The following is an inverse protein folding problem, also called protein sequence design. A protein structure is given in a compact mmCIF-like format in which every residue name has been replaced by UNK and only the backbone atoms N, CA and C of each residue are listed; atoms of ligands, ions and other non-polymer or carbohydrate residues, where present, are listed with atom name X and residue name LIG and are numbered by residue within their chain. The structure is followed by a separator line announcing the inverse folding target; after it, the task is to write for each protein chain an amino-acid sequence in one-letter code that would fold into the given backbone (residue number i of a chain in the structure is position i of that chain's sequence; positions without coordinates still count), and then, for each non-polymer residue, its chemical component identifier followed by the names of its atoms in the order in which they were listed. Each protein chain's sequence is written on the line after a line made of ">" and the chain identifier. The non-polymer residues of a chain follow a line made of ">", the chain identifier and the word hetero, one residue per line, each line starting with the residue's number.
data_IF_874037732025
#
_entry.id   IF_874037732025
#
_cell.length_a   1.000
_cell.length_b   1.000
_cell.length_c   1.000
_cell.angle_alpha   90.00
_cell.angle_beta   90.00
_cell.angle_gamma   90.00
#
_symmetry.space_group_name_H-M   'P 1'
#
loop_
_entity.id
_entity.type
_entity.pdbx_description
1 polymer ?
#
# COMPACT_ATOMS: atom_id res chain seq x y z
N UNK A 1 -55.44 29.87 -19.36
CA UNK A 1 -53.95 30.56 -18.74
C UNK A 1 -53.29 29.61 -17.82
N UNK A 2 -52.61 28.91 -18.71
CA UNK A 2 -51.25 27.84 -18.60
C UNK A 2 -50.67 28.26 -18.21
N UNK A 3 -49.64 28.40 -16.92
CA UNK A 3 -48.16 28.49 -16.95
C UNK A 3 -47.34 27.89 -17.18
N UNK A 4 -45.89 28.08 -17.60
CA UNK A 4 -45.53 27.00 -18.26
C UNK A 4 -45.18 25.91 -17.80
N UNK A 5 -45.81 25.07 -18.42
CA UNK A 5 -45.98 23.45 -18.05
C UNK A 5 -44.60 22.41 -18.24
N UNK A 6 -43.99 21.66 -17.52
CA UNK A 6 -43.04 21.20 -18.18
C UNK A 6 -43.06 19.72 -19.07
N UNK A 7 -43.19 19.75 -20.29
CA UNK A 7 -43.55 18.34 -21.11
C UNK A 7 -43.05 17.60 -20.40
N UNK A 8 -43.79 16.54 -20.30
CA UNK A 8 -43.58 14.89 -20.05
C UNK A 8 -42.26 14.67 -20.74
N UNK A 9 -42.25 14.36 -22.04
CA UNK A 9 -41.18 14.16 -22.44
C UNK A 9 -39.63 14.97 -22.25
N UNK A 10 -39.51 15.96 -21.72
CA UNK A 10 -38.59 17.03 -21.34
C UNK A 10 -38.15 16.34 -19.96
N UNK A 11 -39.42 15.87 -19.15
CA UNK A 11 -38.91 15.48 -17.93
C UNK A 11 -38.09 14.80 -17.96
N UNK A 12 -38.65 13.38 -19.12
CA UNK A 12 -37.85 11.85 -19.33
C UNK A 12 -36.78 12.22 -19.39
N UNK A 13 -36.16 13.38 -20.49
CA UNK A 13 -35.06 13.56 -21.17
C UNK A 13 -34.26 13.76 -20.26
N UNK A 14 -34.57 14.96 -19.43
CA UNK A 14 -33.30 15.56 -18.08
C UNK A 14 -33.28 14.19 -17.50
N UNK A 15 -34.35 13.42 -17.09
CA UNK A 15 -34.26 12.15 -16.13
C UNK A 15 -33.46 11.20 -16.74
N UNK A 16 -33.35 10.92 -17.77
CA UNK A 16 -32.22 10.13 -18.64
C UNK A 16 -30.93 10.72 -18.56
N UNK A 17 -30.61 11.98 -18.89
CA UNK A 17 -29.36 12.63 -19.22
C UNK A 17 -28.89 12.43 -17.29
N UNK A 18 -29.39 12.73 -16.62
CA UNK A 18 -29.41 12.53 -15.05
C UNK A 18 -28.76 10.86 -14.36
N UNK A 19 -29.71 10.25 -14.89
CA UNK A 19 -29.02 8.62 -14.93
C UNK A 19 -27.95 8.30 -15.22
N UNK A 20 -27.81 8.87 -16.79
CA UNK A 20 -26.68 8.23 -17.36
C UNK A 20 -25.35 8.78 -16.73
N UNK A 21 -25.33 9.93 -16.55
CA UNK A 21 -24.58 10.75 -15.29
C UNK A 21 -23.91 10.02 -14.11
N UNK A 22 -25.04 9.57 -13.45
CA UNK A 22 -24.90 8.94 -12.33
C UNK A 22 -24.43 7.83 -12.62
N UNK A 23 -24.44 7.37 -12.96
CA UNK A 23 -23.92 5.74 -13.66
C UNK A 23 -22.54 5.82 -13.65
N UNK A 24 -22.44 6.61 -14.56
CA UNK A 24 -21.54 7.08 -15.42
C UNK A 24 -20.43 7.50 -13.94
N UNK A 25 -20.83 8.35 -13.25
CA UNK A 25 -20.16 8.61 -11.99
C UNK A 25 -19.58 7.25 -11.10
N UNK A 26 -21.11 6.67 -10.67
CA UNK A 26 -20.90 5.43 -9.67
C UNK A 26 -19.75 4.71 -10.52
N UNK A 27 -19.81 4.21 -11.58
CA UNK A 27 -18.94 3.55 -12.74
C UNK A 27 -17.60 4.03 -12.39
N UNK A 28 -17.08 5.07 -12.25
CA UNK A 28 -15.84 5.41 -12.08
C UNK A 28 -15.53 5.30 -10.47
N UNK A 29 -16.45 6.14 -9.73
CA UNK A 29 -15.71 5.49 -8.19
C UNK A 29 -15.69 3.98 -7.85
N UNK A 30 -16.32 3.04 -8.54
CA UNK A 30 -16.41 1.69 -8.83
C UNK A 30 -15.18 0.91 -9.02
N UNK A 31 -14.58 1.47 -10.16
CA UNK A 31 -13.20 1.61 -10.52
C UNK A 31 -12.39 2.07 -9.52
N UNK A 32 -12.53 3.33 -8.89
CA UNK A 32 -11.09 3.95 -8.59
C UNK A 32 -11.30 2.98 -6.93
N UNK A 33 -12.14 2.51 -6.81
CA UNK A 33 -12.32 1.73 -5.43
C UNK A 33 -11.31 0.41 -5.77
N UNK A 34 -11.81 -0.24 -6.35
CA UNK A 34 -11.16 -1.34 -7.00
C UNK A 34 -9.62 -0.97 -6.91
N UNK A 35 -9.20 -0.13 -7.70
CA UNK A 35 -7.82 0.35 -8.54
C UNK A 35 -7.15 0.59 -7.02
N UNK A 36 -7.67 1.89 -6.02
CA UNK A 36 -7.23 1.29 -4.64
C UNK A 36 -6.91 0.85 -3.90
N UNK A 37 -8.35 -0.32 -3.50
CA UNK A 37 -7.78 -1.93 -3.09
C UNK A 37 -6.67 -2.79 -3.64
N UNK A 38 -6.74 -2.84 -4.56
CA UNK A 38 -5.74 -3.96 -5.23
C UNK A 38 -4.19 -2.43 -4.80
N UNK A 39 -3.91 -1.64 -4.92
CA UNK A 39 -2.62 -1.37 -4.54
C UNK A 39 -2.93 -0.97 -3.09
N UNK A 40 -3.77 -1.08 -2.02
CA UNK A 40 -3.42 -1.50 -0.66
C UNK A 40 -3.13 -3.01 -0.29
N UNK A 41 -3.76 -3.83 -1.49
CA UNK A 41 -3.24 -5.31 -1.17
C UNK A 41 -1.67 -5.51 -1.06
N UNK A 42 -1.29 -4.63 -2.79
CA UNK A 42 -0.03 -4.94 -2.91
C UNK A 42 0.96 -4.59 -2.20
N UNK A 43 0.73 -3.09 -1.47
CA UNK A 43 1.30 -2.34 -0.41
C UNK A 43 1.32 -3.32 0.93
N UNK A 44 0.29 -4.57 0.96
CA UNK A 44 -0.04 -4.98 2.26
C UNK A 44 1.40 -5.77 1.79
N UNK A 45 1.35 -6.50 0.54
CA UNK A 45 2.42 -7.77 0.52
C UNK A 45 3.84 -7.43 0.39
N UNK A 46 3.55 -6.16 -0.08
CA UNK A 46 4.99 -5.24 0.10
C UNK A 46 5.82 -5.36 1.60
N UNK A 47 4.70 -4.52 2.40
CA UNK A 47 5.01 -4.18 3.84
C UNK A 47 5.35 -5.67 4.39
N UNK A 48 4.57 -6.83 4.39
CA UNK A 48 4.97 -8.17 4.88
C UNK A 48 6.39 -8.55 4.12
N UNK A 49 6.77 -8.25 3.11
CA UNK A 49 8.15 -8.89 2.47
C UNK A 49 9.25 -8.17 3.03
N UNK A 50 9.06 -6.49 3.23
CA UNK A 50 10.08 -5.59 4.01
C UNK A 50 9.94 -5.97 5.54
N UNK A 51 9.19 -6.12 6.41
CA UNK A 51 9.40 -6.81 7.71
C UNK A 51 10.43 -8.23 7.54
N UNK A 52 10.03 -8.95 6.79
CA UNK A 52 10.36 -10.51 6.61
C UNK A 52 11.86 -9.99 6.26
N UNK A 53 12.50 -9.55 5.31
CA UNK A 53 13.70 -8.96 5.24
C UNK A 53 14.57 -8.39 6.57
N UNK A 54 13.47 -7.18 7.20
CA UNK A 54 14.17 -5.95 8.03
C UNK A 54 14.52 -7.42 9.24
N UNK A 55 14.00 -8.33 9.68
CA UNK A 55 14.08 -9.49 10.65
C UNK A 55 14.63 -10.28 9.94
N UNK A 56 15.19 -10.69 9.03
CA UNK A 56 16.49 -11.50 8.21
C UNK A 56 17.85 -10.55 8.69
N UNK A 57 17.55 -9.66 8.31
CA UNK A 57 18.80 -8.50 8.55
C UNK A 57 18.89 -8.38 9.96
N UNK A 58 18.15 -7.97 10.36
CA UNK A 58 18.64 -7.97 12.22
C UNK A 58 18.82 -9.49 12.77
N UNK A 59 18.87 -10.24 12.23
CA UNK A 59 19.28 -11.94 12.53
C UNK A 59 21.04 -11.58 11.81
N UNK A 60 21.07 -11.54 10.70
CA UNK A 60 22.35 -11.30 10.31
C UNK A 60 23.11 -10.59 11.17
N UNK A 61 22.66 -9.26 11.28
CA UNK A 61 23.51 -8.35 11.90
C UNK A 61 23.82 -8.81 13.78
N UNK A 62 22.92 -9.54 14.24
CA UNK A 62 23.46 -10.07 15.73
C UNK A 62 24.41 -10.97 15.16
N UNK A 63 24.75 -12.02 14.42
CA UNK A 63 25.04 -12.90 14.15
C UNK A 63 26.57 -12.56 13.58
N UNK A 64 26.85 -11.49 13.18
CA UNK A 64 27.87 -10.36 12.18
C UNK A 64 28.36 -10.04 14.05
N UNK A 65 27.76 -9.42 14.99
CA UNK A 65 28.16 -8.76 16.15
C UNK A 65 28.98 -9.59 16.65
N UNK A 66 28.21 -10.56 17.00
CA UNK A 66 28.63 -12.08 17.96
C UNK A 66 30.00 -12.49 17.05
N UNK A 67 30.12 -12.38 15.87
CA UNK A 67 31.16 -13.00 15.04
C UNK A 67 32.53 -11.63 15.21
N UNK A 68 32.16 -10.71 15.16
CA UNK A 68 33.00 -9.63 15.75
C UNK A 68 33.43 -10.05 17.13
N UNK A 69 32.60 -9.53 18.35
CA UNK A 69 33.38 -10.34 19.77
C UNK A 69 33.89 -11.10 19.68
N UNK A 70 33.86 -12.20 19.19
CA UNK A 70 34.58 -13.33 19.14
C UNK A 70 36.07 -13.27 18.39
N UNK A 71 35.81 -12.48 17.18
CA UNK A 71 37.42 -11.80 16.54
C UNK A 71 37.94 -11.10 17.80
N UNK A 72 37.31 -9.46 18.22
CA UNK A 72 38.17 -9.03 19.06
C UNK A 72 38.77 -9.56 20.38
N UNK A 73 37.89 -11.26 20.63
CA UNK A 73 38.73 -11.84 22.09
C UNK A 73 39.66 -12.10 21.83
N UNK A 74 39.78 -12.85 20.41
CA UNK A 74 40.60 -13.85 20.14
C UNK A 74 41.79 -12.73 19.70
N UNK A 75 41.89 -11.60 19.12
CA UNK A 75 42.89 -10.59 18.61
C UNK A 75 43.29 -10.30 20.35
N UNK A 76 42.82 -10.10 21.56
CA UNK A 76 43.34 -9.43 22.51
C UNK A 76 44.01 -10.62 23.00
N UNK A 77 43.74 -11.96 23.10
CA UNK A 77 44.20 -12.85 23.32
C UNK A 77 45.64 -13.47 22.85
N UNK A 78 46.15 -13.10 21.31
CA UNK A 78 47.17 -13.21 20.51
C UNK A 78 47.84 -11.83 20.88
N UNK A 79 47.91 -10.88 21.11
CA UNK A 79 48.47 -9.70 21.57
C UNK A 79 48.74 -9.73 23.41
N UNK A 80 47.96 -10.49 23.86
CA UNK A 80 48.13 -10.86 25.31
C UNK A 80 49.45 -11.50 25.49
N UNK A 81 48.80 -12.42 24.57
CA UNK A 81 50.02 -13.98 24.67
C UNK A 81 51.53 -13.69 24.22
N UNK A 82 51.80 -12.40 23.56
CA UNK A 82 52.97 -11.79 23.17
C UNK A 82 54.03 -10.87 24.19
N UNK A 83 53.33 -10.86 25.42
CA UNK A 83 53.88 -10.19 26.19
C UNK A 83 54.57 -11.58 27.37
#
# INVERSE_FOLDING_TARGET
>A
LQGPTVDGNELREETRYLNVDYAAVTGLLVQFARETDDRVTALEEENTTLRQNLATADTRISTLENQVSELVALVRQLTGSEH
#
